data_IF_926679529397
#
_entry.id   IF_926679529397
#
_cell.length_a   1.000
_cell.length_b   1.000
_cell.length_c   1.000
_cell.angle_alpha   90.00
_cell.angle_beta   90.00
_cell.angle_gamma   90.00
#
_symmetry.space_group_name_H-M   'P 1'
#
loop_
_entity.id
_entity.type
_entity.pdbx_description
1 polymer ?
#
# COMPACT_ATOMS: atom_id res chain seq x y z
N UNK A 1 -25.76 -12.70 12.45
CA UNK A 1 -26.44 -12.78 11.08
C UNK A 1 -25.52 -12.36 9.70
N UNK A 2 -24.54 -13.22 8.94
CA UNK A 2 -24.26 -12.58 8.16
C UNK A 2 -24.85 -12.24 6.80
N UNK A 3 -24.96 -11.04 6.24
CA UNK A 3 -25.71 -10.76 5.06
C UNK A 3 -24.60 -10.86 3.88
N UNK A 4 -24.77 -11.64 2.62
CA UNK A 4 -24.56 -11.40 1.67
C UNK A 4 -24.33 -10.36 0.60
N UNK A 5 -23.43 -9.54 0.32
CA UNK A 5 -23.52 -8.43 -0.18
C UNK A 5 -23.85 -8.70 -1.97
N UNK A 6 -24.42 -7.94 -2.47
CA UNK A 6 -25.10 -7.93 -3.80
C UNK A 6 -23.71 -7.01 -4.33
N UNK A 7 -22.77 -7.58 -5.51
CA UNK A 7 -22.21 -6.64 -5.99
C UNK A 7 -23.05 -5.72 -7.51
N UNK A 8 -22.36 -4.28 -7.24
CA UNK A 8 -23.25 -3.44 -7.82
C UNK A 8 -21.61 -2.88 -8.33
N UNK A 9 -21.49 -3.27 -9.93
CA UNK A 9 -20.33 -2.62 -11.06
C UNK A 9 -20.53 -1.32 -11.10
N UNK A 10 -20.38 -0.32 -10.13
CA UNK A 10 -20.27 1.14 -10.47
C UNK A 10 -18.68 1.63 -10.93
N UNK A 11 -18.79 2.13 -12.23
CA UNK A 11 -17.62 2.67 -13.28
C UNK A 11 -17.18 3.64 -12.11
N UNK A 12 -16.12 3.80 -11.58
CA UNK A 12 -15.36 4.02 -11.15
C UNK A 12 -14.43 4.82 -11.83
N UNK A 13 -14.65 6.55 -11.69
CA UNK A 13 -13.91 7.68 -12.89
C UNK A 13 -12.64 7.41 -12.43
N UNK A 14 -12.04 6.65 -12.94
CA UNK A 14 -10.34 7.14 -12.66
C UNK A 14 -9.82 7.57 -13.51
N UNK A 15 -9.40 8.82 -13.59
CA UNK A 15 -8.65 9.89 -14.03
C UNK A 15 -6.96 9.20 -14.44
N UNK A 16 -6.86 9.26 -16.56
CA UNK A 16 -5.66 8.57 -16.92
C UNK A 16 -4.49 9.55 -16.20
N UNK A 17 -3.75 8.72 -15.91
CA UNK A 17 -2.14 8.07 -15.75
C UNK A 17 -1.17 9.21 -16.27
N UNK A 18 -1.04 10.32 -15.28
CA UNK A 18 0.17 10.54 -14.88
C UNK A 18 0.80 10.60 -13.10
N UNK A 19 1.42 10.55 -12.48
CA UNK A 19 2.20 10.14 -11.43
C UNK A 19 0.97 10.89 -10.02
N UNK A 20 0.73 10.12 -9.41
CA UNK A 20 -0.37 10.86 -8.37
C UNK A 20 -0.22 11.85 -7.80
N UNK A 21 -0.97 12.82 -7.63
CA UNK A 21 -0.65 14.23 -6.25
C UNK A 21 -0.73 13.96 -5.38
N UNK A 22 0.24 15.00 -4.64
CA UNK A 22 0.44 14.76 -3.19
C UNK A 22 -0.98 14.66 -2.02
N UNK A 23 -2.04 15.54 -2.85
CA UNK A 23 -3.05 15.10 -2.51
C UNK A 23 -3.82 13.97 -2.78
N UNK A 24 -3.63 13.42 -3.56
CA UNK A 24 -4.38 12.30 -4.10
C UNK A 24 -4.10 11.10 -3.55
N UNK A 25 -2.43 11.57 -3.14
CA UNK A 25 -1.90 10.09 -1.79
C UNK A 25 -2.41 10.06 -0.97
N UNK A 26 -2.45 11.57 -0.08
CA UNK A 26 -3.35 11.50 1.16
C UNK A 26 -4.95 10.90 1.19
N UNK A 27 -5.51 11.15 0.18
CA UNK A 27 -6.89 11.05 0.17
C UNK A 27 -7.27 9.58 -0.20
N UNK A 28 -6.13 8.72 -0.47
CA UNK A 28 -6.09 7.39 -1.03
C UNK A 28 -5.94 6.35 0.14
N UNK A 29 -4.63 6.86 0.93
CA UNK A 29 -4.09 6.52 1.88
C UNK A 29 -5.44 6.44 3.03
N UNK A 30 -6.10 7.78 3.24
CA UNK A 30 -6.56 7.30 4.23
C UNK A 30 -7.79 6.64 4.17
N UNK A 31 -8.25 6.81 3.05
CA UNK A 31 -9.36 5.90 2.66
C UNK A 31 -9.44 4.40 2.82
N UNK A 32 -8.51 4.23 2.17
CA UNK A 32 -7.61 2.35 2.51
C UNK A 32 -7.26 2.55 4.34
N UNK A 33 -6.69 3.19 5.00
CA UNK A 33 -6.79 2.96 6.50
C UNK A 33 -7.91 2.95 7.30
N UNK A 34 -8.66 4.00 7.14
CA UNK A 34 -10.05 4.00 7.75
C UNK A 34 -10.71 2.82 7.61
N UNK A 35 -10.42 2.12 6.35
CA UNK A 35 -11.38 0.89 6.11
C UNK A 35 -10.44 -0.25 7.44
N UNK A 36 -9.17 -0.71 6.93
CA UNK A 36 -8.18 -1.32 8.08
C UNK A 36 -8.30 -1.08 9.13
N UNK A 37 -8.58 -0.03 9.87
CA UNK A 37 -8.99 0.19 11.11
C UNK A 37 -10.38 0.05 11.01
N UNK A 38 -11.69 -0.06 10.85
CA UNK A 38 -12.81 -0.34 10.76
C UNK A 38 -12.78 -1.95 11.17
N UNK A 39 -12.40 -2.76 9.96
CA UNK A 39 -12.25 -4.18 10.29
C UNK A 39 -11.16 -4.37 10.96
N UNK A 40 -10.26 -4.05 11.07
CA UNK A 40 -9.08 -4.40 12.02
C UNK A 40 -9.08 -4.23 13.29
N UNK A 41 -10.30 -3.33 13.74
CA UNK A 41 -10.54 -2.85 15.18
C UNK A 41 -9.33 -2.29 15.86
N UNK A 42 -8.48 -1.24 14.40
CA UNK A 42 -7.21 -0.68 15.29
C UNK A 42 -7.48 0.77 16.06
N UNK A 43 -7.01 0.22 16.96
CA UNK A 43 -6.76 1.53 18.53
C UNK A 43 -6.25 2.98 17.08
N UNK A 44 -6.47 4.17 18.07
CA UNK A 44 -5.84 5.87 17.56
C UNK A 44 -4.13 5.69 17.38
N UNK A 45 -3.58 4.97 18.03
CA UNK A 45 -2.59 4.90 17.61
C UNK A 45 -2.28 3.82 16.62
N UNK A 46 -2.78 2.86 16.53
CA UNK A 46 -1.84 1.57 15.26
C UNK A 46 -3.13 2.53 14.04
N UNK A 47 -4.36 3.25 14.05
CA UNK A 47 -4.44 4.22 13.36
C UNK A 47 -3.95 5.21 12.32
N UNK A 48 -3.10 5.47 13.45
CA UNK A 48 -2.47 6.99 12.75
C UNK A 48 -0.86 6.31 12.28
N UNK A 49 -0.45 5.47 12.78
CA UNK A 49 1.01 4.36 12.18
C UNK A 49 0.34 4.11 11.12
N UNK A 50 -0.51 3.52 11.15
CA UNK A 50 -0.75 2.87 9.67
C UNK A 50 -1.55 3.49 8.60
N UNK A 51 -1.77 4.66 9.35
CA UNK A 51 -1.76 5.91 7.76
C UNK A 51 -0.70 5.82 7.35
N UNK A 52 0.59 6.39 7.69
CA UNK A 52 1.95 6.70 7.85
C UNK A 52 2.57 5.82 6.60
N UNK A 53 2.23 4.13 7.31
CA UNK A 53 3.01 3.28 6.86
C UNK A 53 2.37 3.39 4.92
N UNK A 54 1.00 3.34 4.76
CA UNK A 54 0.12 3.20 3.78
C UNK A 54 0.48 4.67 3.19
N UNK A 55 1.21 5.64 3.31
CA UNK A 55 1.07 6.85 3.15
C UNK A 55 2.78 6.62 1.94
N UNK A 56 3.61 5.88 2.85
CA UNK A 56 4.70 5.65 2.58
C UNK A 56 4.87 4.68 0.67
N UNK A 57 3.94 3.88 1.32
CA UNK A 57 3.66 2.64 0.24
C UNK A 57 3.03 3.84 -0.50
N UNK A 58 1.94 4.17 -0.90
CA UNK A 58 1.13 4.64 -1.85
C UNK A 58 2.04 5.79 -2.76
N UNK A 59 2.83 6.51 -1.90
CA UNK A 59 3.83 7.74 -2.52
C UNK A 59 4.79 7.35 -3.03
N UNK A 60 5.43 6.10 -2.73
CA UNK A 60 6.77 5.25 -2.95
C UNK A 60 6.24 4.81 -4.43
N UNK A 61 5.36 4.10 -4.75
CA UNK A 61 5.12 3.66 -5.90
C UNK A 61 4.20 4.49 -7.06
N UNK A 62 3.85 5.73 -6.63
CA UNK A 62 2.64 6.69 -7.23
C UNK A 62 3.69 6.70 -9.25
N UNK A 63 5.22 7.12 -9.04
CA UNK A 63 5.29 7.05 -10.37
C UNK A 63 5.84 6.31 -11.10
N UNK A 64 6.03 4.92 -10.32
CA UNK A 64 6.00 3.50 -10.99
C UNK A 64 5.32 2.89 -11.62
N UNK A 65 4.03 3.34 -11.59
CA UNK A 65 2.79 2.16 -11.60
C UNK A 65 2.33 2.44 -13.19
N UNK A 66 2.97 3.57 -13.64
CA UNK A 66 3.26 3.13 -15.63
C UNK A 66 3.75 2.42 -15.87
N UNK A 67 5.02 2.50 -15.75
CA UNK A 67 5.90 1.52 -16.20
C UNK A 67 5.32 -0.04 -15.90
N UNK A 68 5.04 -0.41 -14.43
CA UNK A 68 3.71 -1.41 -13.91
C UNK A 68 3.02 -1.62 -14.88
N UNK A 69 2.56 -0.84 -15.32
CA UNK A 69 0.88 -1.33 -16.31
C UNK A 69 1.39 -1.70 -17.90
N UNK A 70 2.60 -1.16 -18.21
CA UNK A 70 3.54 -1.11 -19.33
C UNK A 70 3.91 -2.61 -19.48
N UNK A 71 4.29 -3.38 -18.29
CA UNK A 71 4.84 -4.48 -18.58
C UNK A 71 6.23 -4.77 -17.85
N UNK A 72 7.02 -3.28 -17.38
CA UNK A 72 8.28 -3.05 -17.57
C UNK A 72 8.76 -3.87 -15.85
N UNK A 73 9.87 -4.99 -16.35
CA UNK A 73 10.07 -5.78 -14.65
C UNK A 73 10.45 -5.35 -13.78
N UNK A 74 11.80 -4.34 -14.15
CA UNK A 74 12.39 -3.51 -12.68
C UNK A 74 10.99 -2.69 -12.09
N UNK A 75 10.27 -1.89 -12.75
CA UNK A 75 8.86 -1.05 -12.13
C UNK A 75 7.96 -2.72 -11.26
N UNK A 76 7.94 -3.90 -11.95
CA UNK A 76 7.03 -4.66 -10.93
C UNK A 76 7.64 -5.27 -9.29
N UNK A 77 9.36 -4.96 -9.74
CA UNK A 77 10.12 -5.54 -8.61
C UNK A 77 10.17 -4.51 -7.53
N UNK A 78 10.21 -3.55 -8.12
CA UNK A 78 9.80 -2.13 -7.16
C UNK A 78 8.72 -2.57 -6.50
N UNK A 79 7.65 -1.81 -7.15
CA UNK A 79 6.17 -2.48 -6.97
C UNK A 79 6.22 -3.62 -5.32
N UNK A 80 6.73 -4.72 -5.74
CA UNK A 80 6.76 -5.59 -4.73
C UNK A 80 7.77 -5.74 -3.81
N UNK A 81 8.69 -4.72 -3.76
CA UNK A 81 9.78 -4.60 -2.57
C UNK A 81 8.89 -3.23 -1.40
N UNK A 82 8.06 -2.26 -2.02
CA UNK A 82 7.54 -1.75 -1.38
C UNK A 82 6.51 -1.87 -0.85
N UNK A 83 5.73 -3.27 -1.88
CA UNK A 83 4.53 -3.95 -0.68
C UNK A 83 5.40 -4.79 0.78
N UNK A 84 6.38 -5.55 0.15
CA UNK A 84 6.77 -6.42 1.42
C UNK A 84 7.23 -5.38 2.30
N UNK A 85 8.07 -4.45 2.10
CA UNK A 85 8.67 -2.93 3.36
C UNK A 85 6.84 -2.63 3.88
N UNK A 86 6.13 -2.79 3.21
CA UNK A 86 4.84 -1.69 3.68
C UNK A 86 4.33 -3.16 4.88
N UNK A 87 4.12 -4.28 4.25
CA UNK A 87 3.45 -5.53 4.94
C UNK A 87 4.20 -5.43 6.49
N UNK A 88 5.53 -5.60 6.47
CA UNK A 88 6.22 -5.86 7.59
C UNK A 88 6.20 -4.82 8.35
N UNK A 89 5.88 -3.75 7.66
CA UNK A 89 5.91 -2.43 8.89
C UNK A 89 4.92 -2.65 9.60
N UNK A 90 3.85 -3.03 9.05
CA UNK A 90 2.23 -2.88 9.51
C UNK A 90 2.24 -4.09 10.17
N UNK A 91 3.15 -5.25 10.43
CA UNK A 91 3.48 -6.47 11.44
C UNK A 91 3.78 -5.59 12.92
N UNK A 92 4.63 -4.57 13.07
CA UNK A 92 5.23 -4.10 14.04
C UNK A 92 3.99 -3.31 14.50
N UNK A 93 2.91 -2.96 13.60
CA UNK A 93 1.70 -1.90 14.69
C UNK A 93 0.60 -3.12 14.91
N UNK A 94 0.14 -3.96 14.12
CA UNK A 94 -0.78 -4.70 14.43
C UNK A 94 -0.18 -6.32 15.79
N UNK A 95 -1.48 -6.29 15.97
CA UNK A 95 -0.88 -7.73 17.05
C UNK A 95 -1.41 -8.69 15.95
N UNK A 96 -0.58 -9.97 16.82
CA UNK A 96 -0.86 -11.11 15.90
C UNK A 96 -2.24 -11.16 15.57
N UNK A 97 -3.33 -10.99 16.16
CA UNK A 97 -4.73 -11.75 15.66
C UNK A 97 -4.55 -10.47 14.29
N UNK A 98 -4.58 -9.19 14.40
CA UNK A 98 -5.16 -8.36 13.31
C UNK A 98 -4.27 -8.39 12.50
N UNK A 99 -2.66 -8.83 12.74
CA UNK A 99 -2.17 -9.09 11.10
C UNK A 99 -2.65 -10.42 10.65
N UNK A 100 -2.98 -11.23 11.24
CA UNK A 100 -3.55 -12.81 10.59
C UNK A 100 -4.92 -12.22 9.65
N UNK A 101 -5.70 -11.42 10.62
CA UNK A 101 -6.90 -10.94 9.80
C UNK A 101 -6.46 -9.81 8.61
N UNK A 102 -5.80 -8.82 8.33
CA UNK A 102 -5.05 -8.29 7.18
C UNK A 102 -4.72 -9.19 6.20
N UNK A 103 -3.96 -10.44 6.83
CA UNK A 103 -3.05 -11.47 5.40
C UNK A 103 -4.67 -11.69 4.94
N UNK A 104 -5.64 -12.08 5.77
CA UNK A 104 -7.05 -12.72 5.30
C UNK A 104 -7.25 -11.93 3.63
N UNK A 105 -7.13 -10.59 4.40
CA UNK A 105 -8.23 -9.18 3.64
C UNK A 105 -7.36 -8.84 2.09
N UNK A 106 -6.99 -9.61 0.79
CA UNK A 106 -6.17 -9.38 -0.25
C UNK A 106 -6.69 -7.94 -0.41
N UNK A 107 -7.65 -7.06 0.06
CA UNK A 107 -7.74 -5.64 0.00
C UNK A 107 -7.18 -5.01 0.52
N UNK A 108 -6.33 -5.53 1.38
CA UNK A 108 -5.31 -4.52 2.01
C UNK A 108 -4.09 -4.88 2.02
N UNK A 109 -4.27 -6.33 2.29
CA UNK A 109 -2.91 -6.98 2.14
C UNK A 109 -2.43 -6.76 0.89
N UNK A 110 -2.57 -6.76 -0.56
CA UNK A 110 -2.24 -6.20 -2.15
C UNK A 110 -3.47 -5.43 -2.79
N UNK A 111 -3.08 -4.37 -2.06
CA UNK A 111 -4.21 -3.34 -1.95
C UNK A 111 -4.61 -2.43 -3.81
N UNK A 112 -3.52 -2.87 -4.71
CA UNK A 112 -3.16 -2.32 -6.13
C UNK A 112 -4.01 -3.88 -7.16
N UNK A 113 -4.65 -3.31 -7.61
CA UNK A 113 -4.86 -4.56 -9.04
C UNK A 113 -4.64 -3.85 -10.28
N UNK A 114 -4.29 -4.28 -11.58
CA UNK A 114 -4.79 -3.84 -12.92
C UNK A 114 -5.69 -4.30 -13.60
N UNK A 115 -6.09 -3.42 -14.57
CA UNK A 115 -7.75 -4.02 -15.49
C UNK A 115 -7.26 -3.03 -16.24
N UNK A 116 -7.53 -3.69 -17.75
CA UNK A 116 -7.68 -2.68 -19.11
C UNK A 116 -7.02 -1.48 -18.65
N UNK A 117 -5.60 -2.12 -18.49
CA UNK A 117 -4.37 -0.81 -18.36
C UNK A 117 -4.06 0.24 -17.79
N UNK A 118 -5.02 0.07 -16.24
CA UNK A 118 -5.28 0.87 -15.45
C UNK A 118 -4.93 0.03 -14.61
N UNK A 119 -4.05 0.74 -13.55
CA UNK A 119 -4.39 0.48 -11.97
C UNK A 119 -5.28 0.99 -11.12
N UNK A 120 -6.00 0.22 -9.66
CA UNK A 120 -7.12 0.49 -9.23
C UNK A 120 -6.59 0.16 -7.88
N UNK A 121 -6.98 0.34 -6.74
CA UNK A 121 -7.10 0.23 -5.31
C UNK A 121 -8.54 -1.16 -5.34
N UNK A 122 -7.65 -2.39 -4.56
CA UNK A 122 -8.94 -3.32 -4.36
C UNK A 122 -9.75 -2.92 -3.13
N UNK A 123 -9.63 -1.77 -2.43
CA UNK A 123 -10.38 -1.39 -1.24
C UNK A 123 -12.02 -1.06 -1.52
N UNK A 124 -11.99 -0.09 -3.31
CA UNK A 124 -13.08 0.33 -3.46
C UNK A 124 -14.08 -0.99 -4.39
N UNK A 125 -13.57 -2.03 -4.30
CA UNK A 125 -14.18 -3.57 -4.56
C UNK A 125 -15.36 -3.55 -3.31
N UNK A 126 -14.69 -3.40 -2.14
CA UNK A 126 -15.68 -4.01 -1.19
C UNK A 126 -16.13 -2.21 -0.42
N UNK A 127 -15.78 -1.38 -0.94
CA UNK A 127 -16.28 -0.30 -0.46
C UNK A 127 -16.39 0.70 -1.36
N UNK A 128 -17.53 0.95 -2.45
CA UNK A 128 -17.98 1.45 -3.05
C UNK A 128 -18.34 2.58 -2.75
N UNK A 129 -18.65 3.39 -1.76
CA UNK A 129 -19.39 4.62 -1.11
C UNK A 129 -17.34 4.78 -0.63
N UNK A 130 -17.11 5.74 -1.46
CA UNK A 130 -16.25 6.50 -1.12
C UNK A 130 -15.81 7.61 -0.16
N UNK A 131 -17.23 8.51 0.21
CA UNK A 131 -17.51 8.84 1.09
C UNK A 131 -17.73 8.91 2.37
N UNK A 132 -17.89 7.42 3.07
CA UNK A 132 -18.19 7.13 4.25
C UNK A 132 -16.78 6.79 4.88
N UNK A 133 -16.27 7.63 5.61
CA UNK A 133 -15.59 7.58 6.45
C UNK A 133 -16.09 6.75 8.14
N UNK A 134 -15.53 5.98 8.64
CA UNK A 134 -15.42 5.31 10.06
C UNK A 134 -14.61 6.39 11.26
N UNK A 135 -13.61 7.08 10.70
CA UNK A 135 -12.69 7.66 11.93
C UNK A 135 -12.59 8.80 11.04
N UNK A 136 -11.94 9.48 12.19
CA UNK A 136 -11.54 11.23 12.00
C UNK A 136 -10.03 11.56 11.10
N UNK A 137 -9.48 12.52 10.94
CA UNK A 137 -9.06 12.83 10.17
C UNK A 137 -7.04 12.16 10.83
N UNK A 138 -6.11 11.44 9.93
CA UNK A 138 -5.29 10.94 11.30
C UNK A 138 -4.67 12.21 11.29
N UNK A 139 -4.03 12.25 12.79
CA UNK A 139 -3.25 13.89 13.18
C UNK A 139 -1.81 14.12 12.26
N UNK A 140 -1.17 13.25 11.41
CA UNK A 140 0.04 13.69 10.37
C UNK A 140 -0.74 13.95 9.53
N UNK A 141 -1.60 14.27 8.85
CA UNK A 141 -2.81 13.72 7.55
C UNK A 141 -2.33 14.94 6.53
N UNK A 142 -1.99 15.79 7.21
CA UNK A 142 -1.32 17.57 6.64
C UNK A 142 -0.27 17.32 5.67
N UNK A 143 1.03 16.97 7.14
CA UNK A 143 2.04 17.21 7.70
C UNK A 143 3.19 16.24 7.43
N UNK A 144 2.41 14.82 7.29
CA UNK A 144 3.71 13.68 7.13
C UNK A 144 3.73 13.61 5.64
N UNK A 145 5.03 13.80 5.78
CA UNK A 145 6.07 13.51 4.21
C UNK A 145 7.11 12.53 3.89
N UNK A 146 6.99 11.40 5.07
CA UNK A 146 7.15 9.80 4.72
C UNK A 146 9.02 10.01 5.14
N UNK A 147 8.77 10.62 6.35
CA UNK A 147 9.79 10.50 7.68
C UNK A 147 10.36 9.43 8.29
N UNK A 148 9.07 8.27 8.41
CA UNK A 148 9.81 7.21 8.65
C UNK A 148 9.69 6.01 7.80
N UNK A 149 9.74 6.08 6.59
CA UNK A 149 9.87 5.02 5.18
C UNK A 149 11.23 4.74 4.99
N UNK A 150 11.30 3.25 5.96
CA UNK A 150 12.27 2.18 6.24
C UNK A 150 13.66 2.36 5.21
N UNK A 151 13.49 2.59 3.94
CA UNK A 151 15.09 2.94 2.99
C UNK A 151 15.42 3.87 3.75
N UNK A 152 14.96 4.86 4.21
CA UNK A 152 15.80 5.88 5.12
C UNK A 152 16.03 5.83 6.20
N UNK A 153 16.15 4.62 6.89
CA UNK A 153 16.81 4.05 8.43
C UNK A 153 17.07 2.75 8.21
N UNK A 154 18.43 2.87 6.89
CA UNK A 154 18.77 1.49 6.67
C UNK A 154 18.37 0.03 7.03
N UNK A 155 16.96 0.15 6.29
CA UNK A 155 16.20 -0.92 5.78
C UNK A 155 16.01 -1.77 7.91
N UNK A 156 15.59 -1.06 8.48
CA UNK A 156 15.02 -1.08 10.33
C UNK A 156 13.98 -0.23 10.23
N UNK A 157 12.95 -1.12 10.92
CA UNK A 157 11.55 -0.75 10.98
C UNK A 157 11.60 0.60 11.77
N UNK A 158 11.26 1.79 11.35
CA UNK A 158 10.63 2.55 12.59
C UNK A 158 9.48 2.03 13.75
N UNK A 159 8.97 1.47 13.52
CA UNK A 159 7.88 1.09 14.16
C UNK A 159 8.07 -0.29 15.23
N UNK A 160 9.36 -0.89 15.25
CA UNK A 160 9.41 -2.16 15.69
C UNK A 160 9.61 -1.43 17.48
N UNK A 161 9.55 -2.61 17.97
CA UNK A 161 9.57 -2.06 19.57
C UNK A 161 8.11 -0.97 20.19
N UNK A 162 7.66 -0.08 19.40
CA UNK A 162 6.54 0.83 19.56
C UNK A 162 5.12 -0.37 20.35
N UNK A 163 5.28 -1.05 20.03
CA UNK A 163 3.98 -1.82 20.88
C UNK A 163 4.04 -2.96 21.21
N UNK A 164 4.65 -2.72 22.39
CA UNK A 164 5.05 -4.09 23.24
C UNK A 164 4.31 -4.84 24.07
N UNK A 165 2.98 -4.10 23.88
CA UNK A 165 1.90 -4.40 24.83
C UNK A 165 1.62 -5.91 24.31
N UNK A 166 1.47 -6.11 22.94
CA UNK A 166 0.63 -7.64 22.71
C UNK A 166 1.78 -8.11 21.79
N UNK A 167 1.68 -9.69 21.71
CA UNK A 167 2.64 -10.41 20.69
C UNK A 167 2.35 -9.99 18.99
N UNK A 168 3.35 -10.03 17.78
CA UNK A 168 3.54 -9.77 17.03
C UNK A 168 3.61 -11.12 16.18
N UNK A 169 3.07 -10.98 15.01
CA UNK A 169 3.46 -11.82 13.80
C UNK A 169 4.98 -12.34 13.57
N UNK A 170 5.48 -13.22 14.33
CA UNK A 170 7.26 -13.32 14.22
C UNK A 170 7.45 -13.54 13.10
N UNK A 171 7.19 -14.00 12.09
CA UNK A 171 7.88 -13.40 10.75
C UNK A 171 7.64 -12.66 10.41
N UNK A 172 8.58 -12.19 9.04
CA UNK A 172 8.22 -11.09 8.13
C UNK A 172 7.16 -11.99 7.10
N UNK A 173 6.17 -11.56 6.68
CA UNK A 173 5.37 -12.63 5.35
C UNK A 173 6.05 -11.40 3.73
N UNK A 174 6.60 -12.38 2.91
CA UNK A 174 7.36 -11.53 1.52
C UNK A 174 6.06 -12.08 0.28
N UNK A 175 6.24 -11.47 0.03
CA UNK A 175 5.34 -11.57 -1.51
C UNK A 175 6.32 -12.60 -2.57
N UNK A 176 7.77 -11.63 -2.38
CA UNK A 176 8.86 -12.02 -3.30
C UNK A 176 9.83 -13.38 -2.71
N UNK A 177 9.63 -13.80 -1.43
CA UNK A 177 9.96 -14.65 -0.93
C UNK A 177 9.02 -15.97 -1.05
N UNK A 178 7.79 -15.81 -1.59
CA UNK A 178 7.03 -16.84 -1.75
C UNK A 178 7.05 -17.81 -3.01
N UNK A 179 6.73 -19.49 -2.93
CA UNK A 179 6.47 -20.01 -3.93
C UNK A 179 5.90 -19.43 -5.03
N UNK A 180 4.79 -18.92 -4.64
CA UNK A 180 3.72 -18.43 -5.89
C UNK A 180 4.30 -16.77 -6.21
N UNK A 181 5.02 -16.07 -6.14
CA UNK A 181 5.08 -14.77 -6.19
C UNK A 181 4.65 -14.90 -7.97
N UNK A 182 5.17 -15.47 -8.89
CA UNK A 182 4.64 -15.30 -10.25
C UNK A 182 2.77 -15.54 -10.47
N UNK A 183 2.19 -16.08 -9.39
CA UNK A 183 1.15 -16.50 -9.35
C UNK A 183 0.20 -15.05 -8.53
N UNK A 184 0.95 -14.29 -7.63
CA UNK A 184 0.60 -13.13 -7.20
C UNK A 184 0.61 -12.15 -8.26
N UNK A 185 1.54 -12.35 -9.20
CA UNK A 185 2.05 -10.58 -10.47
C UNK A 185 1.30 -11.44 -11.48
N UNK A 186 0.03 -12.74 -11.76
CA UNK A 186 -0.66 -12.74 -11.95
C UNK A 186 -1.96 -12.86 -11.48
N UNK A 187 -2.27 -12.57 -10.49
CA UNK A 187 -3.52 -11.93 -9.58
C UNK A 187 -3.97 -10.58 -9.47
N UNK A 188 -2.29 -9.82 -9.33
CA UNK A 188 -2.44 -7.93 -9.05
C UNK A 188 -2.30 -7.39 -10.66
N UNK A 189 -1.36 -8.53 -11.74
CA UNK A 189 -1.11 -7.72 -12.88
C UNK A 189 -1.95 -8.57 -13.62
N UNK A 190 -2.67 -9.03 -14.11
CA UNK A 190 -3.12 -10.24 -14.75
C UNK A 190 -3.69 -9.89 -16.37
N UNK A 191 -3.42 -9.06 -16.42
CA UNK A 191 -3.87 -8.05 -17.90
C UNK A 191 -2.42 -7.28 -18.65
N UNK A 192 -1.51 -7.74 -17.71
CA UNK A 192 -0.05 -7.02 -18.25
C UNK A 192 0.69 -7.90 -18.41
N UNK A 193 1.01 -7.63 -19.81
CA UNK A 193 2.09 -8.65 -20.31
C UNK A 193 3.47 -8.19 -20.55
N UNK A 194 4.60 -8.95 -19.96
CA UNK A 194 5.47 -8.38 -19.21
C UNK A 194 6.60 -7.98 -21.00
N UNK A 195 7.57 -6.91 -20.42
CA UNK A 195 8.06 -6.35 -21.57
C UNK A 195 9.40 -7.58 -21.60
N UNK A 196 10.21 -7.82 -22.56
CA UNK A 196 11.42 -8.65 -22.36
C UNK A 196 12.49 -7.18 -22.45
N UNK A 197 13.55 -8.07 -21.64
CA UNK A 197 14.83 -6.73 -21.72
C UNK A 197 14.80 -5.97 -20.65
N UNK A 198 13.78 -5.42 -19.88
CA UNK A 198 12.84 -4.71 -19.29
C UNK A 198 13.89 -4.89 -17.10
N UNK A 199 14.57 -5.78 -17.51
CA UNK A 199 14.83 -6.28 -15.77
C UNK A 199 15.81 -5.05 -15.19
N UNK A 200 16.61 -4.39 -16.25
CA UNK A 200 17.32 -3.08 -15.94
C UNK A 200 16.18 -1.44 -15.74
N UNK A 201 16.27 -0.75 -14.44
CA UNK A 201 15.71 0.50 -14.60
C UNK A 201 16.66 1.24 -15.73
N UNK A 202 16.41 2.17 -16.10
CA UNK A 202 16.49 2.85 -17.12
C UNK A 202 16.59 4.38 -16.10
N UNK A 203 18.42 4.78 -16.25
CA UNK A 203 18.60 6.18 -15.70
C UNK A 203 17.88 7.20 -15.47
N UNK A 204 16.96 7.67 -16.23
CA UNK A 204 16.13 8.63 -16.45
C UNK A 204 14.23 8.31 -15.56
N UNK A 205 14.91 6.74 -15.45
CA UNK A 205 12.96 6.54 -14.88
C UNK A 205 12.86 6.54 -13.27
N UNK A 206 12.09 6.83 -13.01
CA UNK A 206 11.69 7.94 -11.42
C UNK A 206 11.89 6.52 -10.53
N UNK A 207 13.16 6.58 -9.11
CA UNK A 207 13.47 5.60 -8.45
C UNK A 207 11.98 5.95 -7.45
N UNK A 208 11.55 4.70 -6.46
CA UNK A 208 10.89 4.01 -6.06
C UNK A 208 11.03 4.80 -4.52
N UNK A 209 10.24 5.60 -4.05
CA UNK A 209 10.77 6.14 -2.78
C UNK A 209 11.52 7.58 -2.47
N UNK A 210 11.21 8.46 -3.85
CA UNK A 210 12.29 9.66 -3.65
C UNK A 210 11.38 10.59 -3.04
N UNK A 211 11.09 10.95 -1.57
CA UNK A 211 10.10 11.79 -1.05
C UNK A 211 11.01 13.39 -0.94
N UNK A 212 10.34 14.64 -1.56
CA UNK A 212 11.03 15.69 -1.57
C UNK A 212 11.31 15.63 0.10
N UNK A 213 12.38 16.22 0.08
CA UNK A 213 12.92 16.45 1.46
C UNK A 213 12.33 17.74 2.17
N UNK A 214 11.48 17.64 3.15
CA UNK A 214 11.26 18.50 4.07
C UNK A 214 12.78 18.81 4.80
N UNK A 215 12.69 19.94 4.49
CA UNK A 215 13.98 20.60 5.28
C UNK A 215 13.92 20.68 6.76
N UNK A 216 14.72 20.25 7.36
CA UNK A 216 15.14 20.05 8.75
C UNK A 216 14.83 21.61 9.12
N UNK A 217 13.79 22.26 9.83
CA UNK A 217 13.72 23.22 10.31
C UNK A 217 14.44 22.61 12.07
N UNK A 218 15.43 23.16 12.42
CA UNK A 218 16.16 23.39 13.76
C UNK A 218 14.93 23.77 14.93
#
# INVERSE_FOLDING_TARGET
MKKYLFILFMAVTTTAMAGMSTSKVRKETRFLTDKMAYELDLNTSQYNDAYEINYDFIYSIRNIMDYVVRGEEWAMNDYYEALDIRNDDLRWVFSESQYRRFLGADYFYRPLYINGGRWNFRVYINYPNTRLFYFGIPYHYRTYSGAHYRPHYHHVSYYRGRYNQFGHYSRPYRIRDERVFHSYRRSDFGSVNMRPNTSNRPSNAPTSGSFESSGQLR
#
